data_IF_699673681049
#
_entry.id   IF_699673681049
#
_cell.length_a   1.000
_cell.length_b   1.000
_cell.length_c   1.000
_cell.angle_alpha   90.00
_cell.angle_beta   90.00
_cell.angle_gamma   90.00
#
_symmetry.space_group_name_H-M   'P 1'
#
loop_
_entity.id
_entity.type
_entity.pdbx_description
1 polymer ?
#
# COMPACT_ATOMS: atom_id res chain seq x y z
N UNK A 1 -8.15 -13.80 2.40
CA UNK A 1 -7.19 -15.28 1.29
C UNK A 1 -7.33 -16.61 1.91
N UNK A 2 -7.12 -17.13 2.65
CA UNK A 2 -8.01 -18.30 3.52
C UNK A 2 -8.73 -18.87 3.10
N UNK A 3 -9.78 -17.74 3.24
CA UNK A 3 -11.34 -18.36 2.95
C UNK A 3 -11.74 -18.55 1.41
N UNK A 4 -10.96 -17.84 0.48
CA UNK A 4 -10.55 -18.00 -0.54
C UNK A 4 -10.04 -19.59 -1.39
N UNK A 5 -9.07 -19.87 -0.32
CA UNK A 5 -8.54 -21.29 -0.76
C UNK A 5 -9.92 -22.35 -0.10
N UNK A 6 -10.06 -21.92 1.04
CA UNK A 6 -11.14 -23.11 1.34
C UNK A 6 -12.20 -22.95 0.07
N UNK A 7 -12.82 -22.36 -0.21
CA UNK A 7 -13.42 -22.67 -1.63
C UNK A 7 -13.28 -23.25 -2.35
N UNK A 8 -11.82 -22.61 -3.22
CA UNK A 8 -11.12 -23.16 -4.10
C UNK A 8 -11.30 -24.59 -3.84
N UNK A 9 -10.86 -25.09 -2.68
CA UNK A 9 -10.24 -26.69 -2.05
C UNK A 9 -12.00 -27.33 -2.46
N UNK A 10 -12.83 -26.60 -1.96
CA UNK A 10 -14.59 -27.12 -1.94
C UNK A 10 -14.76 -27.38 -2.64
N UNK A 11 -14.32 -26.97 -4.03
CA UNK A 11 -15.44 -26.50 -5.16
C UNK A 11 -14.88 -27.75 -5.80
N UNK A 12 -13.02 -27.61 -5.86
CA UNK A 12 -12.36 -28.94 -6.26
C UNK A 12 -12.75 -30.07 -5.98
N UNK A 13 -13.01 -30.46 -5.35
CA UNK A 13 -13.26 -31.19 -4.21
C UNK A 13 -15.00 -32.14 -4.64
N UNK A 14 -15.96 -31.24 -4.50
CA UNK A 14 -17.14 -31.49 -5.18
C UNK A 14 -17.40 -31.52 -6.70
N UNK A 15 -17.08 -31.12 -7.30
CA UNK A 15 -17.26 -30.74 -8.93
C UNK A 15 -15.82 -30.73 -9.78
N UNK A 16 -15.00 -31.63 -9.76
CA UNK A 16 -13.63 -31.24 -10.46
C UNK A 16 -12.68 -30.37 -10.23
N UNK A 17 -11.13 -30.33 -10.35
CA UNK A 17 -10.43 -29.85 -10.24
C UNK A 17 -10.10 -28.71 -11.31
N UNK A 18 -10.89 -27.34 -10.98
CA UNK A 18 -10.87 -26.30 -11.71
C UNK A 18 -10.10 -25.14 -11.21
N UNK A 19 -10.28 -24.77 -9.68
CA UNK A 19 -9.72 -23.35 -9.38
C UNK A 19 -8.34 -23.60 -8.26
N UNK A 20 -6.79 -23.21 -9.21
CA UNK A 20 -6.20 -23.11 -8.97
C UNK A 20 -5.80 -22.01 -7.27
N UNK A 21 -5.25 -23.19 -6.12
CA UNK A 21 -5.35 -22.22 -5.10
C UNK A 21 -4.37 -20.85 -4.79
N UNK A 22 -4.87 -19.74 -4.39
CA UNK A 22 -3.65 -18.62 -4.81
C UNK A 22 -2.88 -18.73 -3.61
N UNK A 23 -1.95 -18.18 -4.12
CA UNK A 23 -0.79 -18.18 -3.28
C UNK A 23 -0.26 -16.50 -2.71
N UNK A 24 -0.32 -15.77 -1.53
CA UNK A 24 0.05 -14.46 -0.79
C UNK A 24 1.19 -14.07 -1.96
N UNK A 25 1.17 -13.19 -2.01
CA UNK A 25 2.42 -12.14 -2.34
C UNK A 25 3.23 -11.20 -1.69
N UNK A 26 3.91 -11.20 -0.80
CA UNK A 26 4.35 -10.61 0.35
C UNK A 26 5.27 -9.51 0.28
N UNK A 27 4.83 -8.43 0.84
CA UNK A 27 6.31 -7.43 0.46
C UNK A 27 6.90 -7.43 1.85
N UNK A 28 8.29 -6.82 1.72
CA UNK A 28 8.97 -6.16 3.19
C UNK A 28 8.35 -5.72 4.51
N UNK A 29 7.47 -4.78 3.58
CA UNK A 29 6.73 -3.34 4.54
C UNK A 29 5.12 -4.17 4.26
N UNK A 30 4.81 -5.03 5.05
CA UNK A 30 3.45 -5.58 5.33
C UNK A 30 2.45 -4.47 5.50
N UNK A 31 2.80 -3.92 6.57
CA UNK A 31 1.87 -2.58 7.14
C UNK A 31 2.53 -1.47 7.07
N UNK A 32 2.05 0.19 7.20
CA UNK A 32 2.07 1.25 7.86
C UNK A 32 1.18 1.90 8.51
N UNK A 33 1.08 2.12 9.61
CA UNK A 33 0.44 2.56 10.36
C UNK A 33 -0.21 4.39 10.07
N UNK A 34 -0.97 4.65 10.94
CA UNK A 34 -1.41 5.63 11.10
C UNK A 34 -0.69 6.77 11.50
N UNK A 35 -0.34 7.87 10.96
CA UNK A 35 0.16 9.11 11.27
C UNK A 35 -0.65 9.74 12.60
N UNK A 36 -1.22 9.33 13.20
CA UNK A 36 -1.96 10.25 14.25
C UNK A 36 -2.51 9.02 15.57
N UNK A 37 -1.87 7.91 14.68
CA UNK A 37 -2.25 6.31 16.24
C UNK A 37 -1.51 5.43 15.39
N UNK A 38 -0.39 5.53 16.05
CA UNK A 38 1.08 4.09 15.20
C UNK A 38 0.48 2.79 15.87
N UNK A 39 -0.63 2.68 16.62
CA UNK A 39 -1.31 1.10 17.04
C UNK A 39 -2.27 1.11 15.85
N UNK A 40 -2.92 1.73 14.91
CA UNK A 40 -3.82 1.50 13.78
C UNK A 40 -3.31 2.00 12.75
N UNK A 41 -3.88 0.81 11.91
CA UNK A 41 -3.51 0.63 10.09
C UNK A 41 -3.55 2.27 9.52
N UNK A 42 -2.66 2.63 8.71
CA UNK A 42 -3.30 3.29 8.00
C UNK A 42 -4.27 3.43 7.09
N UNK A 43 -5.27 4.29 7.40
CA UNK A 43 -6.76 3.86 6.28
C UNK A 43 -7.15 5.34 6.08
N UNK A 44 -7.58 4.92 4.52
CA UNK A 44 -8.38 5.99 3.63
C UNK A 44 -9.51 6.65 4.32
N UNK A 45 -10.24 5.31 4.96
CA UNK A 45 -11.62 6.37 6.14
C UNK A 45 -10.98 7.14 6.96
N UNK A 46 -10.24 7.28 7.13
CA UNK A 46 -9.30 8.33 8.32
C UNK A 46 -8.61 9.30 7.81
N UNK A 47 -9.27 9.98 7.09
CA UNK A 47 -8.15 10.85 6.54
C UNK A 47 -6.78 11.31 7.39
N UNK A 48 -7.43 11.92 7.88
CA UNK A 48 -5.89 12.54 9.12
C UNK A 48 -4.83 11.56 9.65
N UNK A 49 -4.75 10.58 9.35
CA UNK A 49 -4.28 9.29 10.02
C UNK A 49 -3.41 8.71 8.73
N UNK A 50 -3.92 9.26 7.22
CA UNK A 50 -3.22 8.52 6.15
C UNK A 50 -2.24 9.86 5.22
N UNK A 51 -1.35 9.24 4.35
CA UNK A 51 -1.12 9.99 3.42
C UNK A 51 -1.71 9.73 2.04
N UNK A 52 -2.01 10.08 1.59
CA UNK A 52 -2.72 10.48 0.11
C UNK A 52 -1.71 10.77 -0.70
N UNK A 53 -1.40 10.00 -2.18
CA UNK A 53 -0.44 10.20 -3.45
C UNK A 53 -0.63 11.43 -3.91
N UNK A 54 -2.14 11.97 -3.77
CA UNK A 54 -2.52 13.60 -4.22
C UNK A 54 -2.62 14.35 -3.61
N UNK A 55 -2.02 14.06 -2.62
CA UNK A 55 -1.70 15.71 -1.00
C UNK A 55 -1.28 16.38 -2.19
N UNK A 56 -1.47 17.84 -1.78
CA UNK A 56 -0.37 18.76 -1.83
C UNK A 56 1.03 18.89 -0.84
N UNK A 57 2.15 19.48 -1.22
CA UNK A 57 3.09 19.56 -0.52
C UNK A 57 2.91 20.16 0.66
N UNK A 58 1.91 20.97 0.96
CA UNK A 58 1.85 21.94 2.06
C UNK A 58 1.01 20.60 3.02
N UNK A 59 0.31 19.51 2.58
CA UNK A 59 -0.54 18.74 2.81
C UNK A 59 0.34 17.64 3.95
N UNK A 60 1.39 17.60 2.77
CA UNK A 60 2.31 16.18 3.14
C UNK A 60 3.09 17.47 4.48
N UNK A 61 3.74 18.23 4.09
CA UNK A 61 4.22 18.71 5.26
C UNK A 61 3.43 18.76 6.59
N UNK A 62 2.76 19.49 6.50
CA UNK A 62 1.56 19.65 7.95
C UNK A 62 1.08 18.27 8.58
N UNK A 63 0.83 17.20 8.04
CA UNK A 63 0.64 15.62 8.05
C UNK A 63 1.85 15.09 8.74
N UNK A 64 2.71 15.49 8.09
CA UNK A 64 4.30 14.34 8.72
C UNK A 64 4.64 15.33 9.90
N UNK A 65 4.42 16.53 10.19
CA UNK A 65 5.32 17.43 11.15
C UNK A 65 4.22 17.22 12.00
N UNK A 66 2.96 17.36 11.77
CA UNK A 66 2.01 16.66 13.12
C UNK A 66 1.92 15.25 13.43
N UNK A 67 2.60 14.30 12.95
CA UNK A 67 2.48 12.98 12.55
C UNK A 67 3.05 12.81 14.44
N UNK A 68 2.34 11.60 15.28
CA UNK A 68 2.75 11.48 16.82
C UNK A 68 4.40 11.26 16.18
N UNK A 69 4.74 11.17 17.74
CA UNK A 69 5.96 10.39 18.02
C UNK A 69 6.13 9.60 19.32
N UNK A 70 6.88 9.02 19.45
CA UNK A 70 7.61 8.11 20.63
C UNK A 70 8.17 9.10 21.15
N UNK A 71 8.21 9.12 22.72
CA UNK A 71 9.09 9.64 23.70
C UNK A 71 10.27 9.51 23.34
N UNK A 72 11.27 10.44 24.21
CA UNK A 72 13.01 10.59 23.77
C UNK A 72 13.09 11.24 22.41
N UNK A 73 14.42 10.99 22.29
CA UNK A 73 15.19 12.10 21.26
C UNK A 73 15.60 10.92 19.71
N UNK A 74 15.52 9.91 20.14
CA UNK A 74 16.89 8.67 18.94
C UNK A 74 15.65 8.67 18.05
N UNK A 75 15.98 8.37 16.69
CA UNK A 75 15.58 7.84 15.48
C UNK A 75 15.95 6.60 15.16
N UNK A 76 15.56 5.35 16.25
CA UNK A 76 15.88 4.44 15.80
C UNK A 76 14.55 3.33 15.52
N UNK A 77 14.85 2.26 14.87
CA UNK A 77 13.52 1.17 14.94
C UNK A 77 13.72 0.37 15.77
N UNK A 78 12.35 0.36 16.71
CA UNK A 78 11.75 -0.44 17.37
C UNK A 78 10.56 -0.55 17.69
N UNK A 79 9.53 -1.48 16.81
CA UNK A 79 8.42 -1.57 17.01
C UNK A 79 7.57 -1.32 17.81
N UNK A 80 8.34 -2.12 19.13
CA UNK A 80 7.81 -2.38 20.60
C UNK A 80 7.88 -1.33 21.04
N UNK A 81 9.28 -0.78 21.00
CA UNK A 81 9.34 0.83 21.86
C UNK A 81 9.05 2.39 21.33
N UNK A 82 9.03 1.79 20.26
CA UNK A 82 9.06 3.26 19.19
C UNK A 82 8.58 3.01 17.81
N UNK A 83 7.00 2.47 18.16
CA UNK A 83 6.36 1.81 17.04
C UNK A 83 6.08 3.15 16.12
N UNK A 84 6.16 4.39 16.84
CA UNK A 84 5.59 6.03 15.85
C UNK A 84 6.91 6.16 14.91
N UNK A 85 7.72 6.22 15.53
CA UNK A 85 9.66 6.43 15.20
C UNK A 85 9.85 5.55 14.00
N UNK A 86 9.51 4.30 14.43
CA UNK A 86 10.01 2.53 13.34
C UNK A 86 8.94 3.16 12.15
N UNK A 87 7.41 3.21 12.07
CA UNK A 87 6.22 3.68 11.22
C UNK A 87 7.49 4.50 10.40
N UNK A 88 7.31 5.84 10.51
CA UNK A 88 8.17 6.99 9.43
C UNK A 88 9.68 6.27 8.99
N UNK A 89 10.35 5.22 9.71
CA UNK A 89 11.74 5.10 9.08
C UNK A 89 11.49 4.11 7.88
N UNK A 90 10.14 3.23 8.14
CA UNK A 90 9.49 2.61 7.14
C UNK A 90 9.65 3.02 5.82
N UNK A 91 8.12 4.47 6.23
CA UNK A 91 8.02 5.22 5.17
C UNK A 91 9.60 5.80 4.18
N UNK A 92 10.28 6.76 5.16
CA UNK A 92 11.16 6.49 4.46
C UNK A 92 12.46 5.52 3.51
N UNK A 93 12.45 4.47 4.48
CA UNK A 93 13.10 3.53 3.60
C UNK A 93 12.58 3.51 2.13
N UNK A 94 11.25 3.21 2.03
CA UNK A 94 10.44 2.88 1.21
C UNK A 94 10.52 4.19 -0.23
N UNK A 95 11.00 5.35 -0.01
CA UNK A 95 10.69 6.43 -0.47
C UNK A 95 12.38 6.86 -1.20
N UNK A 96 13.30 6.63 -0.17
CA UNK A 96 14.54 6.76 -0.47
C UNK A 96 15.16 5.64 -1.24
N UNK A 97 15.05 4.38 -0.78
CA UNK A 97 16.05 3.56 -1.22
C UNK A 97 16.66 2.91 0.02
N UNK A 98 17.15 3.72 0.99
CA UNK A 98 18.00 3.59 1.68
C UNK A 98 17.53 2.30 3.01
N UNK A 99 18.60 1.78 3.19
CA UNK A 99 17.66 0.78 4.86
C UNK A 99 18.12 1.25 5.85
N UNK A 100 16.94 0.80 6.42
CA UNK A 100 17.06 0.78 7.94
C UNK A 100 18.18 1.80 9.06
N UNK A 101 19.55 0.89 8.63
CA UNK A 101 20.61 1.17 9.43
C UNK A 101 21.10 2.37 9.06
N UNK A 102 21.20 2.82 7.55
CA UNK A 102 21.78 4.02 6.71
C UNK A 102 20.82 4.88 7.55
N UNK A 103 19.80 5.11 7.69
CA UNK A 103 18.41 5.78 8.08
C UNK A 103 19.00 6.50 9.36
N UNK A 104 18.98 5.38 10.32
CA UNK A 104 19.59 5.54 11.90
C UNK A 104 20.61 6.03 11.71
N UNK A 105 21.91 5.53 10.84
CA UNK A 105 23.04 6.89 10.85
C UNK A 105 22.81 8.17 10.75
N UNK A 106 22.57 8.34 9.54
CA UNK A 106 21.94 9.78 8.75
C UNK A 106 21.58 10.42 10.03
N UNK A 107 20.57 10.51 10.66
CA UNK A 107 19.92 10.92 11.69
C UNK A 107 20.45 10.52 13.04
N UNK A 108 21.72 10.02 13.57
CA UNK A 108 22.25 10.07 14.83
C UNK A 108 22.73 11.42 15.27
N UNK A 109 21.84 11.42 16.51
CA UNK A 109 22.08 12.64 17.19
C UNK A 109 20.98 14.17 16.40
N UNK A 110 20.26 13.71 15.56
CA UNK A 110 19.24 14.72 14.57
C UNK A 110 17.79 14.35 15.70
N UNK A 111 17.39 15.84 15.68
CA UNK A 111 15.83 16.09 16.33
C UNK A 111 14.81 15.50 14.94
N UNK A 112 13.56 14.69 15.95
CA UNK A 112 12.38 14.60 15.28
C UNK A 112 12.57 15.53 14.42
N UNK A 113 12.34 16.81 14.49
CA UNK A 113 11.64 17.85 13.95
C UNK A 113 12.59 18.24 12.58
N UNK A 114 14.02 17.85 12.62
CA UNK A 114 14.79 17.49 11.51
C UNK A 114 14.75 16.08 10.69
N UNK A 115 14.48 15.40 11.29
CA UNK A 115 13.72 14.04 10.85
C UNK A 115 12.65 14.08 9.78
N UNK A 116 11.53 14.83 10.28
CA UNK A 116 10.28 15.45 9.87
C UNK A 116 10.14 15.76 8.74
N UNK A 117 11.16 17.12 8.70
CA UNK A 117 11.34 17.85 7.53
C UNK A 117 11.74 16.96 6.21
N UNK A 118 13.25 16.82 6.74
CA UNK A 118 14.01 15.78 5.69
C UNK A 118 12.90 14.58 4.94
N UNK A 119 11.77 13.58 5.57
CA UNK A 119 10.93 12.94 5.19
C UNK A 119 9.92 13.61 4.43
N UNK A 120 9.42 14.37 4.44
CA UNK A 120 8.34 15.58 3.89
C UNK A 120 8.76 16.10 2.86
N UNK A 121 10.13 16.59 3.03
CA UNK A 121 10.81 17.17 1.82
C UNK A 121 11.24 15.87 0.62
N UNK A 122 11.61 14.35 0.88
CA UNK A 122 11.60 13.15 0.40
C UNK A 122 10.40 12.35 -0.10
N UNK A 123 9.25 13.05 0.38
CA UNK A 123 7.74 12.34 0.11
C UNK A 123 7.22 13.40 -1.33
N UNK A 124 7.56 14.74 -1.00
CA UNK A 124 7.15 16.08 -1.92
C UNK A 124 7.99 15.60 -3.48
N UNK A 125 8.97 15.36 -3.30
CA UNK A 125 10.14 15.07 -4.22
C UNK A 125 9.56 13.83 -5.28
N UNK A 126 9.26 12.84 -4.79
CA UNK A 126 9.13 11.57 -5.08
C UNK A 126 7.81 11.49 -5.95
N UNK A 127 6.63 11.96 -4.80
CA UNK A 127 5.21 12.14 -5.52
C UNK A 127 5.08 12.94 -6.53
N UNK A 128 5.93 14.18 -6.40
CA UNK A 128 5.93 15.42 -7.88
C UNK A 128 6.12 14.48 -9.02
N UNK A 129 6.91 13.63 -9.55
CA UNK A 129 6.57 13.07 -10.65
C UNK A 129 5.75 11.66 -10.95
N UNK A 130 5.02 11.32 -9.44
CA UNK A 130 3.83 10.87 -9.66
C UNK A 130 2.50 11.58 -10.27
N UNK A 131 2.46 12.63 -9.26
CA UNK A 131 1.67 13.29 -9.85
C UNK A 131 1.71 14.15 -11.09
N UNK A 132 2.80 14.43 -11.45
CA UNK A 132 2.79 15.28 -12.85
C UNK A 132 2.35 14.18 -13.72
N UNK A 133 3.19 13.06 -13.99
CA UNK A 133 2.14 11.78 -14.87
C UNK A 133 1.05 11.73 -14.60
N UNK A 134 0.47 11.83 -13.36
CA UNK A 134 -1.43 11.85 -13.35
C UNK A 134 -1.79 13.18 -13.89
N UNK A 135 -1.79 14.04 -13.40
CA UNK A 135 -2.35 15.29 -14.39
C UNK A 135 -2.24 15.18 -15.87
N UNK A 136 -1.35 14.84 -16.52
CA UNK A 136 -1.23 14.64 -17.81
C UNK A 136 -2.31 13.40 -18.05
N UNK A 137 -3.19 12.69 -17.33
CA UNK A 137 -3.87 11.57 -18.06
C UNK A 137 -4.92 12.29 -18.53
N UNK A 138 -5.32 12.39 -19.69
CA UNK A 138 -6.58 12.78 -20.26
C UNK A 138 -7.56 11.56 -19.90
N UNK A 139 -8.85 12.06 -19.60
CA UNK A 139 -9.84 11.20 -18.55
C UNK A 139 -10.12 10.20 -20.10
N UNK A 140 -10.33 11.05 -21.80
CA UNK A 140 -10.75 9.47 -22.52
C UNK A 140 -10.09 8.28 -22.55
N UNK A 141 -8.41 8.55 -22.44
CA UNK A 141 -7.69 7.91 -22.60
C UNK A 141 -7.77 6.79 -21.46
N UNK A 142 -7.97 6.96 -19.79
CA UNK A 142 -8.77 6.58 -19.31
C UNK A 142 -9.65 5.40 -19.27
N UNK A 143 -10.84 6.32 -19.87
CA UNK A 143 -11.72 5.20 -20.47
C UNK A 143 -11.61 4.54 -21.60
N UNK A 144 -11.03 4.40 -22.13
CA UNK A 144 -10.26 3.61 -23.80
C UNK A 144 -9.60 2.26 -22.68
N UNK A 145 -8.43 2.79 -22.00
CA UNK A 145 -7.60 1.75 -21.00
C UNK A 145 -8.75 0.75 -20.17
N UNK A 146 -9.62 0.94 -19.63
CA UNK A 146 -10.46 0.84 -18.18
C UNK A 146 -11.52 -0.49 -19.48
N UNK A 147 -12.02 -0.09 -20.16
CA UNK A 147 -12.62 -0.42 -21.59
C UNK A 147 -12.28 -1.77 -22.14
N UNK A 148 -10.74 -1.27 -22.58
CA UNK A 148 -10.15 -2.43 -23.08
C UNK A 148 -9.74 -3.39 -22.45
N UNK A 149 -9.08 -3.22 -21.34
CA UNK A 149 -8.96 -4.00 -19.97
C UNK A 149 -9.98 -4.88 -19.28
N UNK A 150 -11.46 -4.46 -19.43
CA UNK A 150 -12.66 -5.08 -19.29
C UNK A 150 -13.02 -5.69 -20.36
N UNK A 151 -12.94 -6.15 -21.38
CA UNK A 151 -13.27 -6.52 -22.48
C UNK A 151 -12.19 -7.99 -22.36
N UNK A 152 -10.78 -7.63 -22.08
CA UNK A 152 -9.96 -8.48 -22.13
C UNK A 152 -9.96 -9.49 -20.98
N UNK A 153 -10.33 -8.97 -19.79
CA UNK A 153 -11.31 -9.74 -18.22
C UNK A 153 -12.07 -10.41 -18.87
N UNK A 154 -13.62 -10.20 -18.84
CA UNK A 154 -14.17 -10.81 -19.56
C UNK A 154 -14.16 -11.70 -20.36
N UNK A 155 -13.20 -11.73 -21.42
CA UNK A 155 -12.58 -12.94 -22.19
C UNK A 155 -12.25 -14.19 -21.41
N UNK A 156 -11.16 -13.62 -20.74
CA UNK A 156 -10.96 -14.83 -19.42
C UNK A 156 -11.88 -15.07 -18.49
N UNK A 157 -12.48 -14.36 -18.47
CA UNK A 157 -13.45 -14.90 -16.84
C UNK A 157 -14.63 -15.66 -17.42
N UNK A 158 -15.41 -15.37 -18.64
CA UNK A 158 -16.21 -15.90 -19.28
C UNK A 158 -15.98 -17.69 -19.72
N UNK A 159 -14.75 -17.93 -19.89
CA UNK A 159 -14.18 -19.35 -19.96
C UNK A 159 -14.23 -19.84 -18.85
N UNK A 160 -13.40 -19.59 -18.00
CA UNK A 160 -13.86 -20.17 -16.60
C UNK A 160 -15.07 -20.07 -16.05
N UNK A 161 -16.13 -19.25 -16.29
CA UNK A 161 -17.47 -19.17 -15.97
C UNK A 161 -17.82 -20.39 -16.66
N UNK A 162 -17.74 -20.65 -18.07
CA UNK A 162 -18.52 -22.05 -18.24
C UNK A 162 -18.03 -22.88 -17.84
N UNK A 163 -16.73 -23.61 -17.91
CA UNK A 163 -16.21 -24.71 -17.17
C UNK A 163 -17.19 -25.13 -15.82
N UNK A 164 -17.02 -23.96 -14.90
CA UNK A 164 -17.70 -23.88 -14.01
C UNK A 164 -19.36 -23.70 -14.01
N UNK A 165 -20.29 -23.30 -15.11
CA UNK A 165 -21.41 -23.47 -15.19
C UNK A 165 -21.24 -25.42 -15.48
N UNK A 166 -20.66 -25.69 -16.83
CA UNK A 166 -21.06 -27.04 -16.78
C UNK A 166 -20.68 -27.78 -16.07
N UNK A 167 -19.42 -27.82 -14.59
CA UNK A 167 -19.34 -28.86 -13.95
C UNK A 167 -20.31 -29.19 -12.84
N UNK A 168 -21.54 -28.04 -12.98
CA UNK A 168 -22.75 -27.60 -12.14
C UNK A 168 -23.73 -27.83 -12.11
N UNK A 169 -23.85 -28.65 -14.15
CA UNK A 169 -24.64 -29.50 -14.48
C UNK A 169 -25.92 -27.86 -14.89
N UNK A 170 -25.47 -26.18 -14.67
CA UNK A 170 -26.41 -25.08 -15.79
C UNK A 170 -25.81 -25.17 -16.58
N UNK A 171 -25.33 -25.90 -17.52
CA UNK A 171 -24.91 -25.59 -19.18
C UNK A 171 -24.86 -27.26 -19.37
N UNK A 172 -25.85 -27.72 -20.86
CA UNK A 172 -25.87 -29.22 -21.09
C UNK A 172 -24.88 -29.12 -22.21
#
# INVERSE_FOLDING_TARGET
LEFTRTLARKFNKQFGKIFIEPKPLLTKTPRLMSLTNPLRKMSKSEPNGCLFMDNSEEEIKEKIKRAVTDSGKEIIFDKKNKPAISNLILIYEGFSGLTIKEIEEKFRGKSYVEFKSSLAELLVKNLREFQDKKSNILKPKILATIKEGGEKARQKSQKKLEKVKRNLGLLI
#
